data_IF_710096825853
#
_entry.id   IF_710096825853
#
_cell.length_a   1.000
_cell.length_b   1.000
_cell.length_c   1.000
_cell.angle_alpha   90.00
_cell.angle_beta   90.00
_cell.angle_gamma   90.00
#
_symmetry.space_group_name_H-M   'P 1'
#
loop_
_entity.id
_entity.type
_entity.pdbx_description
1 polymer ?
#
# COMPACT_ATOMS: atom_id res chain seq x y z
N UNK A 1 -3.72 -23.78 11.39
CA UNK A 1 -3.69 -25.46 10.89
C UNK A 1 -4.99 -25.83 11.48
N UNK A 2 -6.22 -25.80 11.22
CA UNK A 2 -6.91 -26.90 10.70
C UNK A 2 -6.96 -27.55 9.51
N UNK A 3 -5.45 -28.59 9.83
CA UNK A 3 -6.30 -29.83 9.07
C UNK A 3 -7.22 -30.60 9.49
N UNK A 4 -7.98 -30.78 8.10
CA UNK A 4 -9.01 -31.57 8.09
C UNK A 4 -8.61 -33.19 7.90
N UNK A 5 -7.98 -33.76 8.88
CA UNK A 5 -7.82 -34.76 9.41
C UNK A 5 -8.52 -36.12 9.48
N UNK A 6 -9.08 -36.48 8.38
CA UNK A 6 -9.86 -37.59 8.16
C UNK A 6 -11.00 -38.01 8.33
N UNK A 7 -11.80 -36.33 8.08
CA UNK A 7 -13.17 -36.71 7.85
C UNK A 7 -13.62 -37.69 6.04
N UNK A 8 -13.63 -38.76 6.31
CA UNK A 8 -15.04 -39.14 5.31
C UNK A 8 -15.78 -38.19 4.47
N UNK A 9 -15.48 -37.49 3.31
CA UNK A 9 -16.01 -36.61 2.78
C UNK A 9 -17.29 -37.54 2.28
N UNK A 10 -17.97 -38.35 2.59
CA UNK A 10 -18.68 -39.01 1.72
C UNK A 10 -18.27 -39.35 0.17
N UNK A 11 -17.30 -39.59 -0.02
CA UNK A 11 -17.10 -39.13 -2.13
C UNK A 11 -16.82 -40.87 -2.20
N UNK A 12 -16.62 -41.65 -1.15
CA UNK A 12 -16.22 -42.97 -1.69
C UNK A 12 -14.54 -42.77 -1.68
N UNK A 13 -13.94 -44.44 -2.41
CA UNK A 13 -12.54 -43.75 -3.16
C UNK A 13 -12.80 -43.40 -4.20
N UNK A 14 -11.69 -42.34 -4.22
CA UNK A 14 -11.10 -41.60 -5.78
C UNK A 14 -10.18 -42.64 -6.48
N UNK A 15 -11.14 -42.65 -8.16
CA UNK A 15 -10.77 -43.49 -9.48
C UNK A 15 -10.29 -42.30 -10.12
N UNK A 16 -9.43 -43.07 -10.94
CA UNK A 16 -8.77 -42.59 -11.64
C UNK A 16 -9.74 -41.45 -13.04
N UNK A 17 -9.42 -40.62 -13.32
CA UNK A 17 -10.94 -39.96 -14.37
C UNK A 17 -11.69 -39.50 -13.55
N UNK A 18 -11.78 -39.37 -11.77
CA UNK A 18 -12.83 -38.78 -11.29
C UNK A 18 -12.42 -37.10 -11.41
N UNK A 19 -13.32 -36.35 -11.51
CA UNK A 19 -13.49 -34.89 -11.47
C UNK A 19 -13.86 -34.16 -10.05
N UNK A 20 -12.86 -33.78 -9.23
CA UNK A 20 -12.82 -33.08 -7.65
C UNK A 20 -13.69 -31.36 -8.17
N UNK A 21 -15.03 -31.34 -7.80
CA UNK A 21 -14.99 -29.80 -8.28
C UNK A 21 -15.70 -29.18 -6.71
N UNK A 22 -14.95 -27.73 -6.70
CA UNK A 22 -14.53 -27.45 -5.70
C UNK A 22 -15.11 -26.09 -5.77
N UNK A 23 -16.58 -25.17 -5.13
CA UNK A 23 -17.06 -24.34 -4.97
C UNK A 23 -16.43 -23.24 -3.65
N UNK A 24 -16.04 -21.70 -3.73
CA UNK A 24 -15.93 -21.26 -2.48
C UNK A 24 -16.64 -19.63 -2.51
N UNK A 25 -17.55 -19.03 -1.69
CA UNK A 25 -18.17 -18.36 -1.84
C UNK A 25 -17.69 -17.45 -0.23
N UNK A 26 -16.99 -16.47 -0.01
CA UNK A 26 -16.76 -15.90 1.28
C UNK A 26 -16.09 -16.97 2.03
N UNK A 27 -16.65 -17.18 3.34
CA UNK A 27 -15.80 -18.20 3.99
C UNK A 27 -16.73 -19.86 3.62
N UNK A 28 -17.38 -19.95 2.84
CA UNK A 28 -18.31 -21.03 2.86
C UNK A 28 -17.32 -21.69 1.55
N UNK A 29 -16.97 -23.18 1.90
CA UNK A 29 -16.77 -24.33 0.36
C UNK A 29 -17.53 -25.51 0.46
N UNK A 30 -18.20 -25.36 -0.96
CA UNK A 30 -18.27 -27.11 -1.10
C UNK A 30 -17.58 -27.51 -2.02
N UNK A 31 -17.53 -29.35 -1.92
CA UNK A 31 -16.99 -30.28 -2.48
C UNK A 31 -17.85 -30.47 -3.08
N UNK A 32 -17.29 -31.61 -4.17
CA UNK A 32 -18.12 -32.54 -4.88
C UNK A 32 -17.27 -32.91 -6.20
N UNK A 33 -18.21 -34.61 -6.58
CA UNK A 33 -17.21 -34.92 -7.52
C UNK A 33 -18.67 -35.61 -8.43
N UNK A 34 -17.71 -35.20 -9.93
CA UNK A 34 -18.28 -36.07 -11.29
C UNK A 34 -19.77 -35.11 -11.26
N UNK A 35 -19.95 -33.72 -11.43
CA UNK A 35 -21.21 -33.08 -11.31
C UNK A 35 -21.82 -32.73 -10.19
N UNK A 36 -21.46 -33.74 -9.19
CA UNK A 36 -22.33 -33.69 -7.92
C UNK A 36 -21.49 -33.10 -7.14
N UNK A 37 -22.61 -32.00 -5.51
CA UNK A 37 -21.75 -31.83 -4.62
C UNK A 37 -22.34 -32.72 -3.48
N UNK A 38 -21.29 -32.99 -2.49
CA UNK A 38 -21.47 -33.93 -1.42
C UNK A 38 -22.63 -33.19 -0.11
N UNK A 39 -23.13 -34.02 0.72
CA UNK A 39 -24.16 -34.08 1.41
C UNK A 39 -25.56 -32.84 0.79
N UNK A 40 -25.91 -33.11 -0.02
CA UNK A 40 -26.92 -32.07 -0.67
C UNK A 40 -26.61 -30.66 -0.58
N UNK A 41 -24.99 -30.30 -0.97
CA UNK A 41 -24.42 -28.96 -1.06
C UNK A 41 -25.25 -28.14 -2.82
N UNK A 42 -25.72 -27.36 -2.05
CA UNK A 42 -25.91 -26.33 -3.06
C UNK A 42 -25.33 -24.87 -3.31
N UNK A 43 -24.35 -24.73 -3.95
CA UNK A 43 -23.53 -23.64 -4.03
C UNK A 43 -24.05 -22.82 -4.73
N UNK A 44 -25.33 -22.69 -5.54
CA UNK A 44 -26.01 -21.75 -6.44
C UNK A 44 -27.41 -21.75 -5.29
N UNK A 45 -27.75 -21.99 -4.45
CA UNK A 45 -28.48 -21.58 -3.15
C UNK A 45 -28.15 -21.29 -1.96
N UNK A 46 -26.34 -21.05 -1.89
CA UNK A 46 -26.30 -20.52 -1.11
C UNK A 46 -26.40 -21.48 0.18
N UNK A 47 -26.50 -22.99 0.40
CA UNK A 47 -26.96 -23.62 1.34
C UNK A 47 -26.01 -24.88 1.53
N UNK A 48 -26.18 -25.53 2.23
CA UNK A 48 -25.66 -26.64 2.59
C UNK A 48 -23.51 -26.56 2.44
N UNK A 49 -22.97 -25.93 2.45
CA UNK A 49 -21.69 -25.99 2.50
C UNK A 49 -20.99 -27.08 2.81
N UNK A 50 -20.04 -27.74 3.12
CA UNK A 50 -19.19 -28.54 3.33
C UNK A 50 -18.42 -28.17 4.51
N UNK A 51 -17.68 -26.75 4.23
CA UNK A 51 -16.89 -26.14 5.41
C UNK A 51 -17.41 -24.70 5.06
N UNK A 52 -17.80 -24.12 6.28
CA UNK A 52 -18.21 -22.55 6.88
C UNK A 52 -17.16 -22.25 7.86
N UNK A 53 -17.69 -20.96 7.75
CA UNK A 53 -16.45 -19.72 9.34
C UNK A 53 -15.21 -20.05 8.75
N UNK A 54 -15.01 -20.32 7.57
CA UNK A 54 -12.82 -20.27 7.55
C UNK A 54 -12.68 -18.88 7.05
N UNK A 55 -11.08 -18.89 7.65
CA UNK A 55 -10.42 -17.59 7.00
C UNK A 55 -10.64 -17.53 5.85
N UNK A 56 -10.72 -15.82 5.78
CA UNK A 56 -10.99 -14.82 3.71
C UNK A 56 -9.60 -15.40 3.20
N UNK A 57 -8.62 -15.71 3.21
CA UNK A 57 -7.52 -15.99 2.50
C UNK A 57 -7.20 -17.99 2.59
N UNK A 58 -7.19 -18.12 0.81
CA UNK A 58 -7.47 -19.60 0.38
C UNK A 58 -6.18 -20.65 -0.43
N UNK A 59 -5.40 -20.89 -0.37
CA UNK A 59 -4.18 -21.88 -1.29
C UNK A 59 -5.39 -22.95 -1.75
N UNK A 60 -5.21 -23.61 -2.47
CA UNK A 60 -6.00 -24.90 -2.88
C UNK A 60 -4.37 -25.52 -3.11
N UNK A 61 -4.28 -26.88 -2.43
CA UNK A 61 -3.43 -27.49 -2.06
C UNK A 61 -3.83 -29.10 -2.17
N UNK A 62 -3.43 -29.83 -3.22
CA UNK A 62 -3.74 -31.18 -2.98
C UNK A 62 -2.50 -32.58 -2.70
N UNK A 63 -2.12 -32.89 -1.42
CA UNK A 63 -1.22 -34.42 -1.09
C UNK A 63 -1.87 -35.52 -2.50
N UNK A 64 -0.95 -36.18 -2.81
CA UNK A 64 -0.72 -37.26 -3.42
C UNK A 64 0.30 -38.12 -2.89
N UNK A 65 -0.65 -39.33 -2.63
CA UNK A 65 0.20 -40.11 -2.72
C UNK A 65 1.28 -41.08 -3.78
N UNK A 66 2.40 -41.46 -3.08
CA UNK A 66 3.22 -41.76 -4.55
C UNK A 66 2.54 -42.42 -6.04
N UNK A 67 3.02 -41.74 -6.87
CA UNK A 67 3.03 -42.04 -8.54
C UNK A 67 1.38 -41.48 -8.99
N UNK A 68 0.36 -40.94 -8.12
CA UNK A 68 -0.47 -40.20 -8.48
C UNK A 68 -0.34 -39.18 -8.78
N UNK A 69 -1.42 -38.73 -9.98
CA UNK A 69 -1.05 -37.47 -10.81
C UNK A 69 -2.46 -36.46 -10.40
N UNK A 70 -2.12 -34.87 -9.91
CA UNK A 70 -3.80 -34.29 -9.68
C UNK A 70 -3.21 -33.18 -10.65
N UNK A 71 -4.45 -32.84 -11.54
CA UNK A 71 -4.73 -31.30 -12.40
C UNK A 71 -5.51 -30.79 -11.85
N UNK A 72 -4.93 -29.57 -11.67
CA UNK A 72 -5.68 -28.27 -11.59
C UNK A 72 -6.61 -27.34 -12.61
N UNK A 73 -7.79 -27.29 -12.80
CA UNK A 73 -8.15 -26.30 -14.07
C UNK A 73 -9.14 -26.12 -13.31
N UNK A 74 -8.40 -23.91 -12.85
CA UNK A 74 -9.71 -23.28 -12.67
C UNK A 74 -10.36 -22.36 -13.64
N UNK A 75 -10.58 -23.24 -15.01
CA UNK A 75 -11.01 -22.39 -16.01
C UNK A 75 -10.55 -22.60 -17.37
N UNK A 76 -8.71 -23.01 -17.31
CA UNK A 76 -8.05 -22.66 -18.29
C UNK A 76 -8.14 -23.72 -19.10
N UNK A 77 -8.10 -25.28 -19.09
CA UNK A 77 -8.19 -26.11 -19.92
C UNK A 77 -9.39 -27.36 -19.30
N UNK A 78 -10.03 -27.54 -19.74
CA UNK A 78 -11.53 -28.92 -19.68
C UNK A 78 -11.18 -30.50 -19.81
N UNK A 79 -9.69 -30.05 -20.63
CA UNK A 79 -9.58 -31.82 -21.25
C UNK A 79 -8.73 -32.44 -20.32
N UNK A 80 -7.98 -31.39 -19.19
CA UNK A 80 -6.96 -31.47 -18.42
C UNK A 80 -5.65 -31.83 -19.16
N UNK A 81 -5.15 -31.09 -20.08
CA UNK A 81 -4.23 -31.36 -20.69
C UNK A 81 -3.85 -32.81 -21.96
N UNK A 82 -5.31 -32.69 -22.30
CA UNK A 82 -6.02 -33.76 -23.45
C UNK A 82 -6.24 -35.38 -22.63
N UNK A 83 -5.99 -35.22 -21.09
CA UNK A 83 -6.46 -36.30 -20.78
C UNK A 83 -7.93 -37.28 -20.96
N UNK A 84 -8.52 -36.07 -21.06
CA UNK A 84 -9.84 -36.29 -20.88
C UNK A 84 -10.11 -35.65 -22.28
N UNK A 85 -11.71 -35.95 -22.82
CA UNK A 85 -12.66 -35.02 -24.04
C UNK A 85 -12.73 -33.77 -23.32
N UNK A 86 -12.36 -32.68 -23.67
CA UNK A 86 -12.76 -31.06 -23.26
C UNK A 86 -14.26 -30.97 -23.24
N UNK A 87 -14.62 -30.72 -22.00
CA UNK A 87 -16.37 -29.92 -22.45
C UNK A 87 -16.75 -28.78 -22.65
N UNK A 88 -15.72 -27.48 -22.45
CA UNK A 88 -15.73 -26.18 -22.61
C UNK A 88 -16.91 -25.50 -22.34
N UNK A 89 -17.43 -25.90 -20.77
CA UNK A 89 -18.37 -24.97 -20.26
C UNK A 89 -17.63 -24.32 -19.98
N UNK A 90 -18.05 -22.40 -20.15
CA UNK A 90 -18.08 -21.15 -19.25
C UNK A 90 -18.98 -21.16 -18.20
N UNK A 91 -18.23 -20.26 -17.21
CA UNK A 91 -19.29 -19.41 -16.50
C UNK A 91 -20.20 -18.47 -16.79
N UNK A 92 -20.87 -17.75 -15.80
CA UNK A 92 -22.16 -16.64 -16.53
C UNK A 92 -21.31 -15.61 -17.08
N UNK A 93 -20.75 -15.49 -17.59
CA UNK A 93 -19.42 -14.19 -17.67
C UNK A 93 -19.28 -14.85 -19.11
N UNK A 94 -19.12 -16.10 -19.64
CA UNK A 94 -18.78 -16.65 -20.87
C UNK A 94 -17.12 -16.85 -20.75
N UNK A 95 -17.01 -17.20 -19.65
CA UNK A 95 -15.27 -17.18 -18.89
C UNK A 95 -14.98 -18.50 -18.41
N UNK A 96 -14.08 -18.87 -18.77
CA UNK A 96 -13.35 -20.27 -18.34
C UNK A 96 -13.68 -21.41 -19.93
N UNK A 97 -12.92 -22.84 -19.23
CA UNK A 97 -13.17 -24.00 -19.53
C UNK A 97 -13.20 -24.72 -18.81
N UNK A 98 -14.36 -25.36 -18.68
CA UNK A 98 -14.58 -26.11 -17.01
C UNK A 98 -15.10 -27.40 -17.61
N UNK A 99 -14.83 -28.54 -16.97
CA UNK A 99 -14.96 -29.72 -17.33
C UNK A 99 -16.56 -30.17 -16.76
N UNK A 100 -17.03 -29.57 -15.96
CA UNK A 100 -18.60 -29.47 -14.83
C UNK A 100 -18.75 -27.85 -15.51
N UNK A 101 -20.22 -27.44 -15.50
CA UNK A 101 -20.36 -26.36 -15.35
C UNK A 101 -20.78 -25.71 -14.29
N UNK A 102 -20.24 -24.35 -13.88
CA UNK A 102 -19.86 -23.79 -12.89
C UNK A 102 -21.24 -23.63 -12.22
N UNK A 103 -21.59 -23.49 -10.94
CA UNK A 103 -23.02 -23.35 -10.06
C UNK A 103 -23.10 -21.78 -10.52
N UNK A 104 -24.41 -21.47 -10.71
CA UNK A 104 -25.06 -20.06 -10.85
C UNK A 104 -24.30 -19.70 -9.55
N UNK A 105 -23.55 -18.22 -10.08
CA UNK A 105 -23.10 -17.11 -9.39
C UNK A 105 -21.79 -17.29 -9.02
N UNK A 106 -21.04 -18.73 -9.90
CA UNK A 106 -19.54 -18.50 -9.42
C UNK A 106 -19.09 -18.42 -10.70
N UNK A 107 -17.71 -18.21 -10.57
CA UNK A 107 -16.67 -17.46 -11.94
C UNK A 107 -15.46 -17.96 -12.11
N UNK A 108 -15.16 -18.36 -13.16
CA UNK A 108 -13.70 -18.57 -13.44
C UNK A 108 -12.76 -17.85 -12.93
N UNK A 109 -11.63 -18.46 -11.90
CA UNK A 109 -10.60 -17.67 -11.33
C UNK A 109 -9.37 -17.37 -12.40
N UNK A 110 -10.01 -15.93 -13.08
CA UNK A 110 -9.45 -15.90 -14.22
C UNK A 110 -9.66 -14.00 -13.76
N UNK A 111 -8.51 -13.36 -14.13
CA UNK A 111 -8.11 -11.55 -14.68
C UNK A 111 -9.46 -10.76 -15.41
N UNK A 112 -10.39 -11.85 -16.20
CA UNK A 112 -11.67 -10.97 -16.54
C UNK A 112 -12.31 -11.26 -15.74
N UNK A 113 -12.81 -12.06 -15.15
CA UNK A 113 -13.85 -11.99 -14.01
C UNK A 113 -13.18 -11.22 -12.41
N UNK A 114 -12.26 -10.51 -12.68
CA UNK A 114 -12.31 -9.40 -11.34
C UNK A 114 -12.84 -7.96 -11.83
N UNK A 115 -13.37 -7.70 -10.61
CA UNK A 115 -13.89 -6.15 -10.98
C UNK A 115 -13.27 -5.18 -11.33
N UNK A 116 -13.41 -4.42 -12.22
CA UNK A 116 -12.67 -3.20 -12.57
C UNK A 116 -12.22 -2.60 -11.60
N UNK A 117 -10.65 -2.05 -11.50
CA UNK A 117 -10.50 -1.21 -10.87
C UNK A 117 -10.85 -0.11 -10.72
N UNK A 118 -11.22 0.41 -9.88
CA UNK A 118 -11.27 2.35 -9.41
C UNK A 118 -10.63 3.46 -10.38
N UNK A 119 -9.07 2.95 -10.27
CA UNK A 119 -8.15 3.52 -10.98
C UNK A 119 -7.31 2.21 -12.23
N UNK A 120 -7.76 3.33 -13.66
CA UNK A 120 -7.06 2.62 -14.43
C UNK A 120 -5.82 2.75 -14.86
N UNK A 121 -5.59 3.82 -14.16
CA UNK A 121 -4.04 4.38 -14.68
C UNK A 121 -3.55 5.07 -13.24
N UNK A 122 -2.47 4.18 -12.22
CA UNK A 122 -2.32 4.89 -11.13
C UNK A 122 -1.10 6.34 -11.33
N UNK A 123 -0.60 6.39 -12.82
CA UNK A 123 0.27 7.43 -13.14
C UNK A 123 -0.26 8.71 -13.36
N UNK A 124 -1.56 8.73 -13.35
CA UNK A 124 -2.39 10.34 -12.55
C UNK A 124 -2.94 10.27 -11.59
N UNK A 125 -2.31 10.12 -10.44
CA UNK A 125 -2.54 10.31 -9.27
C UNK A 125 -1.17 10.13 -8.59
N UNK A 126 -0.56 9.00 -8.90
CA UNK A 126 0.84 9.30 -7.98
C UNK A 126 1.82 8.57 -9.28
N UNK A 127 2.57 9.25 -9.47
CA UNK A 127 4.09 9.23 -10.21
C UNK A 127 5.40 9.54 -10.05
N UNK A 128 6.53 9.63 -10.42
CA UNK A 128 8.15 8.87 -10.21
C UNK A 128 8.68 10.27 -11.01
N UNK A 129 9.15 11.56 -10.98
CA UNK A 129 10.25 12.05 -11.89
C UNK A 129 11.76 11.87 -11.14
N UNK A 130 12.36 11.59 -12.39
CA UNK A 130 13.59 11.99 -12.07
C UNK A 130 14.69 13.17 -13.63
N UNK A 131 15.77 13.37 -12.72
CA UNK A 131 16.37 14.84 -13.38
C UNK A 131 17.42 15.28 -12.75
N UNK A 132 18.46 15.52 -13.74
CA UNK A 132 19.52 15.88 -13.62
C UNK A 132 19.70 17.48 -13.73
N UNK A 133 20.21 17.73 -12.14
CA UNK A 133 20.13 19.78 -11.84
C UNK A 133 20.67 20.16 -13.18
N UNK A 134 20.42 21.17 -13.13
CA UNK A 134 21.16 22.39 -13.85
C UNK A 134 21.87 24.11 -13.76
N UNK A 135 21.45 24.22 -12.31
CA UNK A 135 21.95 25.24 -11.82
C UNK A 135 21.31 26.65 -11.94
N UNK A 136 20.01 26.17 -12.49
CA UNK A 136 19.47 27.32 -12.87
C UNK A 136 17.59 27.01 -12.75
N UNK A 137 17.06 27.67 -14.28
CA UNK A 137 15.62 27.45 -13.91
C UNK A 137 15.09 25.87 -14.59
N UNK A 138 14.44 25.41 -14.37
CA UNK A 138 14.29 23.87 -14.67
C UNK A 138 12.98 23.54 -14.42
N UNK A 139 12.04 23.01 -15.31
CA UNK A 139 10.60 22.64 -15.09
C UNK A 139 10.58 21.09 -15.80
N UNK A 140 10.12 20.53 -14.35
CA UNK A 140 9.39 18.87 -14.58
C UNK A 140 8.53 18.84 -14.84
N UNK A 141 7.95 18.33 -16.08
CA UNK A 141 6.85 18.48 -16.71
C UNK A 141 6.19 16.61 -16.96
N UNK A 142 6.65 15.94 -16.50
CA UNK A 142 7.05 14.67 -16.81
C UNK A 142 6.03 14.06 -16.25
N UNK A 143 4.96 14.22 -15.23
CA UNK A 143 3.77 14.27 -14.59
C UNK A 143 2.35 13.80 -15.01
N UNK A 144 1.72 12.84 -15.27
CA UNK A 144 0.14 13.15 -15.39
C UNK A 144 -0.47 14.14 -14.75
N UNK A 145 -0.36 14.54 -14.17
CA UNK A 145 -1.42 15.35 -13.12
C UNK A 145 -0.44 16.79 -12.90
N UNK A 146 -1.35 17.58 -12.00
CA UNK A 146 -0.54 18.46 -11.14
C UNK A 146 -0.28 17.63 -10.04
N UNK A 147 1.02 18.01 -9.37
CA UNK A 147 1.06 17.88 -8.03
C UNK A 147 0.74 18.43 -6.85
N UNK A 148 0.02 17.87 -5.90
CA UNK A 148 0.34 18.42 -4.48
C UNK A 148 1.05 18.76 -3.43
N UNK A 149 1.47 17.23 -3.56
CA UNK A 149 2.98 16.75 -2.89
C UNK A 149 3.71 16.38 -3.77
N UNK A 150 4.79 17.17 -3.38
CA UNK A 150 6.00 16.78 -4.34
C UNK A 150 7.42 16.53 -2.97
N UNK A 151 7.71 15.13 -3.08
CA UNK A 151 9.58 15.12 -2.18
C UNK A 151 10.11 14.51 -3.12
N UNK A 152 11.12 15.53 -2.78
CA UNK A 152 12.35 15.50 -4.17
C UNK A 152 13.80 15.00 -3.23
N UNK A 153 15.05 14.08 -3.48
CA UNK A 153 15.92 14.23 -2.82
C UNK A 153 16.75 13.38 -3.96
N UNK A 154 18.24 14.29 -3.85
CA UNK A 154 19.03 13.88 -4.40
C UNK A 154 19.64 12.33 -4.38
N UNK A 155 19.81 11.93 -5.10
CA UNK A 155 20.39 10.22 -5.26
C UNK A 155 21.97 10.27 -5.30
N UNK A 156 23.01 11.10 -5.55
CA UNK A 156 24.38 10.70 -5.87
C UNK A 156 24.91 11.99 -5.07
N UNK A 157 24.35 12.10 -3.96
CA UNK A 157 24.48 13.19 -2.82
C UNK A 157 23.98 13.23 -1.41
N UNK A 158 24.52 13.39 -0.81
CA UNK A 158 24.04 13.66 0.38
C UNK A 158 23.51 14.81 1.03
N UNK A 159 22.34 15.34 0.95
CA UNK A 159 21.39 16.27 0.77
C UNK A 159 20.19 15.88 2.10
N UNK A 160 19.22 16.99 2.43
CA UNK A 160 18.47 16.93 2.95
C UNK A 160 17.08 16.46 1.81
N UNK A 161 15.81 15.31 2.42
CA UNK A 161 14.96 15.33 1.81
C UNK A 161 14.11 16.78 1.64
N UNK A 162 13.40 16.86 0.42
CA UNK A 162 12.28 18.32 0.14
C UNK A 162 11.07 18.04 -0.08
N UNK A 163 10.33 18.20 1.44
CA UNK A 163 8.68 18.24 0.71
C UNK A 163 8.24 19.44 0.76
N UNK A 164 7.11 19.32 -0.26
CA UNK A 164 6.29 21.03 -0.80
C UNK A 164 5.10 20.68 -1.07
N UNK A 165 3.94 21.04 -0.31
CA UNK A 165 2.69 20.63 -0.90
C UNK A 165 2.06 22.20 -1.12
N UNK A 166 1.02 21.86 -2.20
CA UNK A 166 -0.15 23.16 -2.40
C UNK A 166 -0.87 23.66 -1.53
N UNK A 167 -0.95 22.98 -0.05
CA UNK A 167 -1.79 23.49 0.78
C UNK A 167 -0.83 24.59 1.66
N UNK A 168 0.40 24.26 1.96
CA UNK A 168 1.43 25.25 2.26
C UNK A 168 2.06 26.31 1.49
N UNK A 169 1.71 25.78 -0.17
CA UNK A 169 2.08 26.85 -0.78
C UNK A 169 3.51 26.07 -1.29
N UNK A 170 4.21 26.44 -2.59
CA UNK A 170 5.02 26.06 -3.44
C UNK A 170 6.19 26.75 -2.21
N UNK A 171 7.29 26.19 -2.59
CA UNK A 171 8.38 25.95 -1.87
C UNK A 171 8.70 26.20 -0.23
N UNK A 172 7.38 26.08 0.72
CA UNK A 172 7.06 25.93 2.04
C UNK A 172 7.63 24.48 2.10
N UNK A 173 9.22 24.30 2.16
CA UNK A 173 9.66 23.19 2.63
C UNK A 173 9.63 22.60 3.92
N UNK A 174 9.71 21.13 4.46
CA UNK A 174 9.74 20.56 5.50
C UNK A 174 11.02 19.34 5.26
N UNK A 175 12.17 18.74 5.52
CA UNK A 175 12.94 17.77 5.56
C UNK A 175 12.26 17.22 6.18
N UNK A 176 12.24 15.87 5.71
CA UNK A 176 11.86 14.52 6.21
C UNK A 176 12.68 13.83 7.49
N UNK A 177 13.79 14.26 7.27
CA UNK A 177 15.31 13.48 8.28
C UNK A 177 16.07 14.49 9.25
N UNK A 178 14.55 15.54 9.33
CA UNK A 178 15.12 16.11 10.55
C UNK A 178 14.32 17.18 11.57
N UNK A 179 14.04 17.59 12.73
CA UNK A 179 12.77 18.02 13.19
C UNK A 179 12.89 19.32 12.87
N UNK A 180 13.48 20.02 12.16
CA UNK A 180 13.42 21.15 11.69
C UNK A 180 12.22 21.76 11.51
N UNK A 181 12.18 23.14 11.78
CA UNK A 181 10.92 24.06 11.22
C UNK A 181 10.81 23.95 9.60
N UNK A 182 9.61 24.96 9.38
CA UNK A 182 9.48 24.85 7.62
C UNK A 182 9.57 26.04 7.49
N UNK A 183 10.54 26.04 6.29
CA UNK A 183 11.65 27.45 5.69
C UNK A 183 11.28 27.29 4.29
N UNK A 184 10.77 28.85 4.08
CA UNK A 184 10.26 29.32 3.20
C UNK A 184 11.53 29.52 1.56
N UNK A 185 11.18 28.89 0.99
CA UNK A 185 12.46 28.30 -0.01
C UNK A 185 11.35 28.63 -1.71
N UNK A 186 10.42 29.31 -1.17
CA UNK A 186 9.49 30.12 -2.70
C UNK A 186 10.67 30.24 -3.82
N UNK A 187 11.28 31.12 -3.64
CA UNK A 187 12.28 31.33 -4.37
C UNK A 187 12.85 30.24 -5.50
N UNK A 188 13.03 29.13 -4.29
CA UNK A 188 13.65 27.64 -5.31
C UNK A 188 12.81 26.73 -5.96
N UNK A 189 11.79 26.73 -5.08
CA UNK A 189 10.65 25.70 -5.81
C UNK A 189 9.63 27.07 -6.17
N UNK A 190 9.57 27.00 -7.55
CA UNK A 190 8.55 28.23 -7.92
C UNK A 190 6.66 28.36 -8.19
N UNK A 191 6.81 26.70 -8.20
CA UNK A 191 5.42 26.54 -8.63
C UNK A 191 4.99 25.39 -8.88
N UNK A 192 3.72 24.70 -8.30
CA UNK A 192 3.47 23.35 -9.05
C UNK A 192 2.41 23.94 -10.71
N UNK A 193 2.79 22.61 -11.52
CA UNK A 193 2.12 23.12 -13.21
C UNK A 193 1.11 21.95 -13.11
N UNK A 194 0.51 21.69 -14.38
CA UNK A 194 -0.78 21.09 -14.37
C UNK A 194 0.25 20.04 -14.71
N UNK A 195 1.30 19.62 -15.27
CA UNK A 195 1.86 18.30 -15.70
C UNK A 195 3.22 18.16 -14.67
N UNK A 196 3.49 19.02 -13.24
CA UNK A 196 4.68 19.07 -12.92
C UNK A 196 5.02 20.13 -11.69
N UNK A 197 6.11 20.40 -12.12
CA UNK A 197 6.28 21.69 -11.26
C UNK A 197 7.80 22.48 -11.76
N UNK A 198 7.83 23.36 -11.42
CA UNK A 198 9.07 24.40 -12.01
C UNK A 198 10.10 25.02 -10.36
N UNK A 199 11.64 25.13 -10.84
CA UNK A 199 12.38 25.27 -9.68
C UNK A 199 13.43 26.65 -10.51
N UNK A 200 13.79 27.39 -9.44
CA UNK A 200 15.20 28.26 -9.61
C UNK A 200 16.18 28.36 -9.06
N UNK A 201 16.93 27.34 -9.26
CA UNK A 201 18.27 27.43 -8.06
C UNK A 201 19.64 27.21 -8.45
N UNK A 202 20.60 26.77 -8.03
CA UNK A 202 21.35 26.41 -8.03
C UNK A 202 21.74 25.58 -6.47
N UNK A 203 21.09 25.47 -5.92
CA UNK A 203 21.00 24.39 -4.62
C UNK A 203 20.85 22.66 -4.80
N UNK A 204 22.06 22.33 -4.18
CA UNK A 204 22.23 20.54 -4.58
C UNK A 204 20.96 20.07 -3.76
N UNK A 205 20.14 20.68 -2.94
CA UNK A 205 18.83 20.46 -2.35
C UNK A 205 17.79 19.68 -3.33
N UNK A 206 17.94 20.49 -4.35
CA UNK A 206 16.34 19.88 -5.62
C UNK A 206 16.93 20.15 -6.86
N UNK A 207 18.21 21.18 -7.17
CA UNK A 207 18.46 21.30 -8.64
C UNK A 207 19.73 21.91 -8.84
N UNK A 208 20.82 21.56 -8.01
CA UNK A 208 22.22 21.64 -7.89
C UNK A 208 22.74 21.12 -9.30
N UNK A 209 23.41 21.54 -10.69
CA UNK A 209 24.37 20.97 -11.33
C UNK A 209 25.20 19.97 -11.62
N UNK A 210 25.21 19.17 -12.80
CA UNK A 210 25.24 17.49 -12.09
C UNK A 210 25.34 16.58 -11.26
N UNK A 211 23.77 16.91 -10.69
CA UNK A 211 23.11 16.50 -9.05
C UNK A 211 22.11 15.55 -10.26
N UNK A 212 21.84 14.33 -9.34
CA UNK A 212 20.85 13.59 -10.28
C UNK A 212 19.76 13.46 -8.78
N UNK A 213 18.68 13.68 -9.52
CA UNK A 213 17.35 13.82 -8.65
C UNK A 213 16.25 12.45 -8.65
N UNK A 214 15.71 12.31 -7.68
CA UNK A 214 14.13 11.58 -7.96
C UNK A 214 12.98 12.71 -7.25
N UNK A 215 11.99 12.34 -7.44
CA UNK A 215 10.53 13.06 -6.86
C UNK A 215 9.59 12.21 -6.67
N UNK A 216 9.00 11.91 -5.56
CA UNK A 216 7.50 11.27 -5.23
C UNK A 216 6.77 12.18 -5.19
N UNK A 217 5.58 12.13 -6.61
CA UNK A 217 4.43 13.16 -6.11
C UNK A 217 2.95 12.47 -6.43
N UNK A 218 2.11 13.03 -5.26
CA UNK A 218 0.77 12.59 -4.92
C UNK A 218 -0.41 13.85 -5.62
N UNK A 219 -1.05 13.36 -6.70
CA UNK A 219 -2.55 14.44 -6.07
C UNK A 219 -3.31 14.63 -5.70
N UNK A 220 -3.88 15.62 -5.17
CA UNK A 220 -4.53 15.95 -3.94
C UNK A 220 -6.43 16.53 -4.70
N UNK A 221 -5.60 17.78 -5.09
CA UNK A 221 -6.71 18.63 -6.10
C UNK A 221 -8.08 19.02 -5.92
N UNK A 222 -8.49 18.87 -4.46
CA UNK A 222 -9.68 19.45 -4.80
C UNK A 222 -9.79 20.41 -3.18
N UNK A 223 -10.01 21.39 -3.02
CA UNK A 223 -9.75 21.95 -1.44
C UNK A 223 -11.16 21.95 -0.82
N UNK A 224 -10.65 21.98 0.22
CA UNK A 224 -11.90 21.63 1.32
C UNK A 224 -11.51 23.15 2.78
N UNK A 225 -13.02 23.08 3.00
CA UNK A 225 -12.82 23.97 5.00
C UNK A 225 -13.82 23.20 5.99
N UNK A 226 -13.60 22.83 6.92
CA UNK A 226 -14.26 22.22 7.56
C UNK A 226 -14.25 23.00 9.02
N UNK A 227 -15.55 23.69 9.65
CA UNK A 227 -15.34 24.02 10.91
C UNK A 227 -15.83 23.21 11.86
N UNK A 228 -14.61 23.58 13.30
CA UNK A 228 -15.11 22.86 14.06
C UNK A 228 -16.65 22.34 14.48
N UNK A 229 -17.13 21.35 15.12
CA UNK A 229 -18.70 20.82 15.08
C UNK A 229 -19.17 20.69 13.98
N UNK A 230 -18.65 20.16 12.80
CA UNK A 230 -18.93 19.74 11.52
C UNK A 230 -18.61 18.32 10.88
N UNK A 231 -19.31 17.33 10.58
CA UNK A 231 -18.25 16.23 10.03
C UNK A 231 -17.95 15.64 11.42
N UNK A 232 -18.70 15.68 12.79
CA UNK A 232 -17.71 15.14 13.92
C UNK A 232 -16.46 15.88 14.15
N UNK A 233 -15.71 16.71 13.85
CA UNK A 233 -14.40 17.24 13.97
C UNK A 233 -14.68 18.06 15.55
N UNK A 234 -13.75 18.37 15.92
CA UNK A 234 -13.37 18.66 17.15
C UNK A 234 -12.57 20.10 16.74
N UNK A 235 -11.74 20.24 15.69
CA UNK A 235 -10.64 21.26 15.70
C UNK A 235 -11.10 21.63 14.71
N UNK A 236 -11.38 22.79 13.67
CA UNK A 236 -11.13 23.26 11.95
C UNK A 236 -9.82 23.23 11.48
N UNK A 237 -10.42 22.23 10.11
CA UNK A 237 -9.01 22.05 9.28
C UNK A 237 -9.72 22.82 7.61
N UNK A 238 -8.70 22.47 7.18
CA UNK A 238 -8.66 23.05 5.34
C UNK A 238 -7.84 22.10 5.00
N UNK A 239 -7.66 21.97 3.64
CA UNK A 239 -6.44 21.44 2.88
C UNK A 239 -7.13 20.59 1.55
N UNK A 240 -6.30 19.75 0.73
CA UNK A 240 -6.73 19.45 -0.39
C UNK A 240 -6.97 18.15 -0.69
N UNK A 241 -7.71 17.79 -1.18
CA UNK A 241 -8.22 15.55 -1.05
C UNK A 241 -8.42 15.37 -2.48
N UNK A 242 -8.07 14.26 -2.30
CA UNK A 242 -8.64 13.30 -3.94
C UNK A 242 -9.36 11.99 -3.26
N UNK A 243 -10.60 11.96 -3.03
CA UNK A 243 -11.14 10.89 -2.92
C UNK A 243 -10.79 9.28 -3.80
N UNK A 244 -11.25 10.20 -4.92
CA UNK A 244 -10.60 8.75 -6.03
C UNK A 244 -9.00 8.01 -5.82
N UNK A 245 -8.18 8.91 -5.51
CA UNK A 245 -7.05 8.50 -4.83
C UNK A 245 -6.25 8.35 -3.26
N UNK A 246 -7.49 8.69 -2.44
CA UNK A 246 -7.33 7.71 -0.95
C UNK A 246 -6.11 8.91 -0.66
N UNK A 247 -5.54 10.23 -1.41
CA UNK A 247 -5.24 11.29 -0.25
C UNK A 247 -5.54 12.29 -0.20
N UNK A 248 -5.14 12.51 1.11
CA UNK A 248 -5.26 14.38 1.61
C UNK A 248 -4.27 14.72 1.97
N UNK A 249 -4.63 15.85 1.83
CA UNK A 249 -3.30 17.59 3.10
C UNK A 249 -4.59 17.98 3.36
N UNK A 250 -4.03 18.14 5.34
CA UNK A 250 -4.49 18.53 5.75
C UNK A 250 -3.75 19.15 6.87
N UNK A 251 -4.58 20.56 6.89
CA UNK A 251 -3.80 21.88 7.67
C UNK A 251 -4.86 22.23 9.05
N UNK A 252 -4.01 22.05 10.07
CA UNK A 252 -5.04 22.22 11.14
C UNK A 252 -3.73 23.67 12.26
N UNK A 253 -4.58 23.83 13.63
CA UNK A 253 -4.25 24.54 14.66
C UNK A 253 -3.97 23.80 15.52
N UNK A 254 -3.18 23.22 16.97
CA UNK A 254 -3.21 22.56 17.44
C UNK A 254 -3.85 23.41 18.68
N UNK A 255 -4.68 22.85 19.85
CA UNK A 255 -4.79 23.41 20.84
C UNK A 255 -4.62 23.03 22.09
N UNK A 256 -3.65 22.06 22.28
CA UNK A 256 -3.62 20.97 23.74
C UNK A 256 -4.40 20.05 24.43
N UNK A 257 -5.68 20.12 23.97
CA UNK A 257 -6.99 19.49 24.31
C UNK A 257 -7.23 18.04 23.83
N UNK A 258 -7.04 17.36 24.63
CA UNK A 258 -7.49 15.82 24.57
C UNK A 258 -8.99 15.44 23.57
N UNK A 259 -8.83 14.15 22.93
CA UNK A 259 -9.75 13.56 22.48
C UNK A 259 -10.50 14.83 21.43
N UNK A 260 -9.03 15.10 20.51
CA UNK A 260 -9.45 16.15 19.45
C UNK A 260 -9.59 15.24 18.05
N UNK A 261 -10.55 15.70 17.25
CA UNK A 261 -10.95 14.97 16.26
C UNK A 261 -10.52 16.09 15.31
N UNK A 262 -9.73 15.66 14.37
CA UNK A 262 -9.42 16.20 12.67
C UNK A 262 -9.87 15.77 11.51
N UNK A 263 -10.86 16.16 10.20
CA UNK A 263 -11.82 16.17 9.37
C UNK A 263 -10.37 16.32 8.45
N UNK A 264 -10.43 15.26 7.56
CA UNK A 264 -9.66 15.02 6.32
C UNK A 264 -10.16 15.07 5.10
N UNK A 265 -11.48 14.81 4.63
CA UNK A 265 -11.80 14.63 3.57
C UNK A 265 -12.28 13.67 2.75
N UNK A 266 -11.53 12.70 3.13
CA UNK A 266 -11.42 11.06 2.71
C UNK A 266 -12.82 10.37 1.81
N UNK A 267 -13.51 10.52 2.91
CA UNK A 267 -14.75 9.77 2.89
C UNK A 267 -14.25 8.36 3.10
N UNK A 268 -13.24 7.83 3.42
CA UNK A 268 -12.74 6.58 3.73
C UNK A 268 -11.63 6.56 5.12
N UNK A 269 -11.55 5.48 5.89
CA UNK A 269 -10.76 5.39 7.07
C UNK A 269 -9.55 5.66 6.34
N UNK A 270 -9.02 6.39 7.07
CA UNK A 270 -7.26 6.10 6.83
C UNK A 270 -6.46 5.36 6.98
N UNK A 271 -4.98 4.96 6.66
CA UNK A 271 -4.65 3.91 6.62
C UNK A 271 -3.24 4.04 6.93
N UNK A 272 -2.52 5.08 6.46
CA UNK A 272 -1.32 5.57 6.70
C UNK A 272 -1.57 7.11 7.33
N UNK A 273 -0.91 7.96 7.92
CA UNK A 273 -0.88 9.48 7.94
C UNK A 273 0.59 9.57 8.66
N UNK A 274 1.19 10.87 8.15
CA UNK A 274 2.29 11.82 8.46
C UNK A 274 1.70 13.43 9.25
N UNK A 275 1.75 13.22 10.43
CA UNK A 275 1.41 14.84 11.26
C UNK A 275 3.31 15.93 11.37
N UNK A 276 3.10 16.64 10.92
CA UNK A 276 4.58 17.44 10.92
C UNK A 276 3.62 18.63 11.94
N UNK A 277 4.39 19.29 12.64
CA UNK A 277 4.57 20.92 13.20
C UNK A 277 5.16 21.78 12.68
N UNK A 278 4.92 22.88 11.78
CA UNK A 278 5.47 23.90 11.00
C UNK A 278 6.79 24.43 11.82
N UNK A 279 5.98 24.74 12.58
CA UNK A 279 7.16 25.64 13.54
C UNK A 279 7.97 24.47 14.21
N UNK A 280 8.75 23.25 13.62
CA UNK A 280 9.51 22.36 14.19
C UNK A 280 8.98 21.25 14.79
N UNK A 281 9.60 20.18 15.74
CA UNK A 281 9.53 19.09 16.71
C UNK A 281 9.05 17.84 15.68
N UNK A 282 9.01 16.46 16.29
CA UNK A 282 9.23 15.39 15.42
C UNK A 282 8.12 14.73 14.13
N UNK A 283 8.50 14.52 13.21
CA UNK A 283 7.45 13.91 12.20
C UNK A 283 6.86 12.59 12.88
N UNK A 284 5.35 12.53 12.92
CA UNK A 284 4.52 11.65 13.62
C UNK A 284 4.12 10.91 12.52
N UNK A 285 4.31 9.29 12.32
CA UNK A 285 3.55 8.49 11.82
C UNK A 285 2.53 7.72 12.55
N UNK A 286 1.35 7.53 11.46
CA UNK A 286 0.40 6.40 12.14
C UNK A 286 0.61 5.10 10.89
N UNK A 287 0.28 4.07 11.77
CA UNK A 287 0.05 3.37 10.38
C UNK A 287 -0.95 2.11 11.71
N UNK A 288 -2.14 1.47 10.76
CA UNK A 288 -2.84 1.27 11.06
C UNK A 288 -2.48 -0.33 10.90
N UNK A 289 -1.77 -0.95 10.51
CA UNK A 289 -1.03 -2.18 10.89
C UNK A 289 0.54 -2.46 11.59
N UNK A 290 0.13 -1.40 12.36
CA UNK A 290 1.80 -1.34 13.47
C UNK A 290 1.45 -2.72 14.30
N UNK A 291 0.46 -2.66 14.66
CA UNK A 291 0.30 -4.02 15.65
C UNK A 291 -1.39 -4.29 15.60
N UNK A 292 -1.43 -5.98 15.63
CA UNK A 292 -2.70 -6.35 15.12
C UNK A 292 -3.76 -6.10 16.26
N UNK A 293 -3.51 -5.32 17.47
CA UNK A 293 -4.93 -5.62 18.14
C UNK A 293 -5.26 -4.00 18.40
N UNK A 294 -4.17 -2.94 18.57
CA UNK A 294 -4.77 -1.20 18.75
C UNK A 294 -3.79 -0.57 18.13
N UNK A 295 -3.48 -0.30 16.58
CA UNK A 295 -2.87 0.64 16.03
C UNK A 295 -2.78 2.04 16.29
N UNK A 296 -4.03 2.52 16.78
CA UNK A 296 -3.81 3.45 17.63
C UNK A 296 -2.74 3.94 18.62
N UNK A 297 -2.59 2.81 19.40
CA UNK A 297 -1.49 3.38 20.29
C UNK A 297 -0.23 3.44 19.69
N UNK A 298 0.29 3.13 18.95
CA UNK A 298 1.71 2.90 18.52
C UNK A 298 1.77 4.55 17.16
N UNK A 299 2.91 5.11 17.53
CA UNK A 299 3.48 5.70 16.45
C UNK A 299 5.23 5.32 16.27
N UNK A 300 5.31 6.04 14.97
CA UNK A 300 6.81 6.45 15.04
C UNK A 300 6.82 7.25 14.45
N UNK A 301 8.54 7.88 14.38
CA UNK A 301 9.26 9.15 14.44
C UNK A 301 9.78 9.17 13.07
N UNK A 302 9.04 9.51 11.72
CA UNK A 302 9.34 9.22 10.70
C UNK A 302 11.05 9.57 10.34
N UNK A 303 11.41 10.80 11.21
CA UNK A 303 13.24 11.32 10.91
C UNK A 303 14.21 10.35 11.31
N UNK A 304 13.62 9.30 12.35
CA UNK A 304 14.29 8.77 12.94
C UNK A 304 14.78 6.80 12.73
N UNK A 305 15.33 6.39 13.49
CA UNK A 305 15.73 4.77 12.78
C UNK A 305 14.98 4.26 14.06
N UNK A 306 14.67 4.77 15.25
CA UNK A 306 14.08 4.08 16.24
C UNK A 306 12.92 3.33 15.64
N UNK A 307 12.72 2.00 16.03
CA UNK A 307 11.82 1.25 16.23
C UNK A 307 10.04 1.89 16.95
N UNK A 308 8.90 1.67 16.48
CA UNK A 308 7.83 1.86 16.49
C UNK A 308 7.71 2.07 18.19
N UNK A 309 7.33 3.22 18.54
CA UNK A 309 7.24 4.08 19.77
C UNK A 309 5.61 3.82 20.56
N UNK A 310 5.88 2.68 21.39
CA UNK A 310 4.72 2.56 21.46
C UNK A 310 4.11 2.47 22.34
N UNK A 311 2.80 2.14 23.07
CA UNK A 311 1.72 1.03 24.10
C UNK A 311 1.54 1.94 25.48
N UNK A 312 2.19 3.36 25.98
CA UNK A 312 1.87 3.98 26.73
C UNK A 312 1.60 5.51 26.55
N UNK A 313 1.96 5.78 25.62
CA UNK A 313 1.11 6.74 24.57
C UNK A 313 0.08 6.83 23.85
N UNK A 314 -1.01 6.70 24.51
CA UNK A 314 -2.21 7.23 24.16
C UNK A 314 -2.04 8.94 23.56
N UNK A 315 -1.29 9.37 23.84
CA UNK A 315 -0.35 11.20 23.86
C UNK A 315 -0.32 11.40 22.28
N UNK A 316 -0.44 10.52 22.17
CA UNK A 316 -0.63 11.13 20.00
C UNK A 316 -1.83 11.06 19.26
N UNK A 317 -2.39 9.84 19.41
CA UNK A 317 -3.69 9.39 19.18
C UNK A 317 -4.85 9.20 19.89
N UNK A 318 -4.76 9.40 21.12
CA UNK A 318 -6.10 9.56 21.66
C UNK A 318 -6.77 8.21 21.93
N UNK A 319 -6.16 6.61 21.54
CA UNK A 319 -6.56 5.83 21.72
C UNK A 319 -8.17 5.38 20.25
N UNK A 320 -8.21 6.37 19.40
CA UNK A 320 -9.24 6.90 18.75
C UNK A 320 -8.91 6.21 17.09
N UNK A 321 -9.23 5.42 16.54
CA UNK A 321 -9.16 4.76 15.27
C UNK A 321 -9.80 5.69 14.45
N UNK A 322 -9.24 5.86 13.40
CA UNK A 322 -9.31 6.34 12.33
C UNK A 322 -10.63 6.42 11.87
N UNK A 323 -11.61 7.23 11.68
CA UNK A 323 -12.91 6.63 10.58
C UNK A 323 -13.16 6.96 9.43
N UNK A 324 -14.03 7.22 8.77
CA UNK A 324 -14.18 7.87 7.46
C UNK A 324 -14.29 9.48 7.17
N UNK A 325 -14.16 9.89 8.30
CA UNK A 325 -14.11 11.60 8.53
C UNK A 325 -12.80 12.34 8.56
N UNK A 326 -12.41 11.43 10.10
CA UNK A 326 -12.04 11.81 11.01
C UNK A 326 -10.36 10.84 11.46
N UNK A 327 -9.59 11.98 11.88
CA UNK A 327 -8.30 11.09 12.64
C UNK A 327 -8.13 11.86 13.82
N UNK A 328 -7.86 10.96 14.95
CA UNK A 328 -7.75 11.57 16.04
C UNK A 328 -6.61 12.00 16.78
N UNK A 329 -6.13 12.95 17.54
CA UNK A 329 -5.00 13.58 18.09
C UNK A 329 -5.12 13.96 19.55
N UNK A 330 -4.56 13.43 20.51
CA UNK A 330 -4.33 13.68 21.55
C UNK A 330 -3.62 15.24 22.44
N UNK A 331 -3.27 15.20 23.04
CA UNK A 331 -2.29 16.41 23.80
C UNK A 331 -1.00 17.01 23.83
N UNK A 332 -0.25 15.68 22.92
CA UNK A 332 0.73 15.67 22.75
C UNK A 332 1.72 17.11 21.68
N UNK A 333 2.45 17.55 22.13
CA UNK A 333 3.13 18.82 21.70
C UNK A 333 3.09 18.25 19.87
N UNK A 334 3.48 17.49 19.60
CA UNK A 334 4.35 16.99 18.29
C UNK A 334 3.16 17.29 17.39
N UNK A 335 2.04 16.30 17.97
CA UNK A 335 0.65 16.20 16.92
C UNK A 335 -0.42 17.44 17.54
N UNK A 336 -0.42 18.54 18.64
CA UNK A 336 -1.37 19.23 18.97
C UNK A 336 -0.98 20.46 19.86
N UNK A 337 0.14 21.37 19.59
CA UNK A 337 0.83 22.11 20.39
C UNK A 337 -0.01 23.09 19.92
N UNK A 338 -0.55 23.82 21.40
CA UNK A 338 -1.45 25.20 21.29
C UNK A 338 -0.96 26.20 20.37
N UNK A 339 -1.84 26.56 19.62
CA UNK A 339 -1.48 27.90 18.41
C UNK A 339 -0.57 27.50 17.34
N UNK A 340 0.12 25.97 17.44
CA UNK A 340 1.02 25.99 16.29
C UNK A 340 -0.23 25.34 15.04
N UNK A 341 0.76 25.91 13.45
CA UNK A 341 0.15 25.54 12.60
C UNK A 341 0.86 24.19 12.49
N UNK A 342 -0.29 23.16 12.28
CA UNK A 342 0.41 22.01 12.07
C UNK A 342 -0.21 21.47 10.35
N UNK A 343 0.43 20.52 9.72
CA UNK A 343 0.03 19.37 9.00
C UNK A 343 0.20 18.20 8.20
N UNK A 344 -0.62 17.82 7.86
CA UNK A 344 -1.08 16.42 7.86
C UNK A 344 -1.08 15.50 6.58
N UNK A 345 0.12 14.87 5.90
CA UNK A 345 -0.75 14.13 4.96
C UNK A 345 -1.61 12.70 5.02
N UNK A 346 -2.38 12.50 4.68
CA UNK A 346 -3.14 11.28 4.87
C UNK A 346 -3.67 10.59 3.88
N UNK A 347 -3.45 9.20 3.91
CA UNK A 347 -3.54 8.16 2.74
C UNK A 347 -5.29 7.24 3.46
N UNK A 348 -6.03 6.89 2.54
CA UNK A 348 -6.73 5.28 2.81
C UNK A 348 -6.40 4.84 1.62
N UNK A 349 -6.76 3.66 2.19
CA UNK A 349 -6.18 2.17 0.82
C UNK A 349 -7.47 2.44 -0.34
N UNK A 350 -6.95 2.04 -1.44
CA UNK A 350 -7.50 2.28 -2.66
C UNK A 350 -7.13 0.77 -3.48
N UNK A 351 -8.03 0.25 -3.39
CA UNK A 351 -7.97 -1.90 -4.27
C UNK A 351 -7.33 -1.44 -5.19
N UNK A 352 -6.24 -2.08 -6.13
CA UNK A 352 -5.58 -2.10 -7.25
C UNK A 352 -4.49 -0.90 -7.12
N UNK A 353 -4.64 0.71 -6.43
CA UNK A 353 -4.22 1.38 -7.02
C UNK A 353 -2.89 2.00 -5.69
N UNK A 354 -3.31 1.48 -4.19
CA UNK A 354 -2.34 1.91 -2.88
C UNK A 354 -2.41 0.64 -2.04
N UNK A 355 -1.40 0.22 -1.00
CA UNK A 355 -1.61 -0.64 -0.10
C UNK A 355 -1.00 -0.65 1.09
N UNK A 356 -1.62 -0.60 2.24
CA UNK A 356 -0.77 -0.39 3.29
C UNK A 356 -1.28 -1.78 4.24
N UNK A 357 -0.14 -2.42 4.64
CA UNK A 357 -0.11 -3.58 5.41
C UNK A 357 1.25 -3.84 5.91
N UNK A 358 1.22 -4.95 6.36
CA UNK A 358 2.33 -5.66 6.93
C UNK A 358 2.58 -7.22 6.72
N UNK A 359 4.08 -7.55 6.82
CA UNK A 359 4.43 -9.04 6.91
C UNK A 359 5.34 -9.04 7.74
N UNK A 360 5.36 -10.25 7.74
CA UNK A 360 6.62 -11.03 8.95
C UNK A 360 7.91 -11.59 8.46
N UNK A 361 9.15 -10.61 8.34
CA UNK A 361 10.23 -11.37 7.84
C UNK A 361 10.65 -13.05 8.25
N UNK A 362 11.22 -13.45 7.18
CA UNK A 362 11.43 -14.86 7.32
C UNK A 362 13.34 -15.43 7.24
N UNK A 363 14.01 -13.70 7.57
CA UNK A 363 15.56 -13.68 7.91
C UNK A 363 16.39 -14.77 6.14
N UNK A 364 15.49 -14.60 5.62
CA UNK A 364 16.22 -15.70 3.86
C UNK A 364 16.02 -14.85 2.44
N UNK A 365 16.84 -14.65 1.92
CA UNK A 365 17.29 -14.15 0.54
C UNK A 365 15.94 -14.16 -0.11
N UNK A 366 15.12 -15.89 -0.36
CA UNK A 366 13.93 -16.25 -0.63
C UNK A 366 13.08 -15.67 0.28
N UNK A 367 12.99 -14.53 0.42
CA UNK A 367 12.06 -13.80 1.53
C UNK A 367 10.98 -13.90 1.59
N UNK A 368 10.01 -13.47 2.35
CA UNK A 368 8.53 -12.76 2.08
C UNK A 368 8.43 -12.25 0.71
N UNK A 369 6.90 -12.71 0.12
CA UNK A 369 6.03 -12.35 -0.69
C UNK A 369 5.30 -11.52 -0.11
N UNK A 370 4.70 -10.38 -0.63
CA UNK A 370 4.05 -9.49 -0.01
C UNK A 370 2.85 -9.23 -1.11
N UNK A 371 1.41 -9.16 -0.81
CA UNK A 371 0.72 -9.16 -2.30
C UNK A 371 -0.19 -7.29 -1.94
N UNK A 372 -0.27 -7.14 -2.99
CA UNK A 372 -0.60 -5.86 -3.10
C UNK A 372 -1.76 -5.25 -4.04
N UNK A 373 -1.93 -6.71 -4.93
CA UNK A 373 -3.34 -6.40 -6.03
C UNK A 373 -2.75 -5.70 -6.85
N UNK A 374 -1.60 -5.56 -7.26
CA UNK A 374 -0.93 -4.71 -7.81
C UNK A 374 0.73 -5.01 -8.31
N UNK A 375 0.97 -4.32 -9.62
CA UNK A 375 2.40 -3.85 -9.65
C UNK A 375 2.72 -2.89 -9.03
N UNK A 376 3.84 -3.21 -7.66
CA UNK A 376 4.33 -1.77 -7.31
C UNK A 376 5.14 -0.93 -7.70
N UNK A 377 4.86 0.39 -7.67
CA UNK A 377 5.73 1.52 -8.88
C UNK A 377 6.56 1.92 -7.86
N UNK A 378 6.33 1.97 -6.47
CA UNK A 378 6.91 2.64 -5.20
C UNK A 378 6.60 1.52 -3.76
N UNK A 379 7.56 1.16 -3.23
CA UNK A 379 7.84 0.68 -2.00
C UNK A 379 8.21 1.07 -0.69
N UNK A 380 8.06 1.98 0.34
CA UNK A 380 8.49 2.15 1.58
C UNK A 380 8.31 1.15 2.78
N UNK A 381 8.88 0.25 2.88
CA UNK A 381 9.04 -0.59 4.53
C UNK A 381 9.84 0.15 5.77
N UNK A 382 8.70 -0.07 6.63
CA UNK A 382 10.31 0.21 7.93
C UNK A 382 10.08 -1.48 9.32
N UNK A 383 11.04 -1.06 9.36
CA UNK A 383 10.93 -2.10 10.37
C UNK A 383 10.36 -2.13 11.98
N UNK A 384 9.23 -2.73 12.52
CA UNK A 384 8.19 -2.39 13.92
C UNK A 384 9.13 -2.89 15.06
N UNK A 385 10.03 -3.60 14.74
CA UNK A 385 10.59 -4.32 16.55
C UNK A 385 12.27 -3.50 16.56
N UNK A 386 12.57 -3.05 15.30
CA UNK A 386 13.81 -2.83 16.08
C UNK A 386 13.96 -1.44 14.58
N UNK A 387 15.43 -0.73 15.43
CA UNK A 387 15.68 0.67 14.66
C UNK A 387 16.18 0.24 13.76
N UNK A 388 15.64 0.84 12.39
CA UNK A 388 16.54 0.91 11.51
C UNK A 388 15.70 1.77 10.78
N UNK A 389 16.44 2.19 9.70
CA UNK A 389 16.09 2.84 8.93
C UNK A 389 14.98 2.70 7.86
N UNK A 390 14.12 3.50 7.54
CA UNK A 390 13.15 3.32 6.85
C UNK A 390 13.32 2.90 5.56
N UNK A 391 13.24 1.99 4.16
CA UNK A 391 13.48 1.52 3.30
C UNK A 391 12.79 1.85 1.82
N UNK A 392 13.07 3.05 0.96
CA UNK A 392 12.37 3.15 0.19
C UNK A 392 12.96 2.89 -1.05
N UNK A 393 12.28 1.87 -2.04
CA UNK A 393 12.45 2.31 -3.60
C UNK A 393 11.27 2.27 -4.48
N UNK A 394 11.84 2.23 -5.82
CA UNK A 394 10.59 2.53 -7.29
C UNK A 394 11.43 2.20 -8.52
N UNK A 395 10.43 1.91 -9.24
CA UNK A 395 10.84 1.24 -10.23
C UNK A 395 11.67 2.19 -11.42
N UNK A 396 11.29 3.26 -11.17
CA UNK A 396 11.92 4.71 -11.78
C UNK A 396 13.40 4.07 -11.67
N UNK A 397 13.76 4.40 -10.51
CA UNK A 397 15.55 4.06 -10.30
C UNK A 397 15.86 2.78 -10.19
N UNK A 398 15.42 2.03 -10.05
CA UNK A 398 15.39 0.20 -10.46
C UNK A 398 14.66 -0.28 -11.29
N UNK A 399 14.64 -0.27 -12.41
CA UNK A 399 13.52 -0.60 -13.96
C UNK A 399 13.78 -2.26 -13.88
N UNK A 400 14.50 -2.81 -13.54
CA UNK A 400 14.90 -4.41 -13.62
C UNK A 400 14.87 -4.83 -12.17
N UNK A 401 14.53 -6.32 -11.98
CA UNK A 401 14.53 -6.58 -10.80
C UNK A 401 16.01 -7.25 -10.64
N UNK A 402 16.82 -7.37 -9.53
CA UNK A 402 16.27 -6.77 -8.38
C UNK A 402 16.27 -5.77 -8.02
N UNK A 403 15.38 -5.01 -7.80
CA UNK A 403 15.26 -3.84 -7.16
C UNK A 403 16.20 -3.56 -6.14
N UNK A 404 17.41 -2.61 -6.30
CA UNK A 404 18.29 -3.06 -5.23
C UNK A 404 18.40 -0.95 -4.74
N UNK A 405 18.07 -0.37 -5.32
CA UNK A 405 18.21 1.25 -5.32
C UNK A 405 17.48 1.56 -4.17
N UNK A 406 17.99 1.88 -3.16
CA UNK A 406 17.33 2.31 -1.72
C UNK A 406 17.71 4.03 -1.89
N UNK A 407 16.76 4.36 -0.90
CA UNK A 407 17.16 5.94 -0.40
C UNK A 407 16.35 5.71 1.03
N UNK A 408 16.29 6.44 2.06
CA UNK A 408 15.81 6.58 3.17
C UNK A 408 15.73 7.77 3.86
N UNK A 409 14.07 7.97 4.26
CA UNK A 409 13.93 9.26 4.37
C UNK A 409 14.09 9.74 5.28
N UNK A 410 14.50 9.16 6.31
CA UNK A 410 15.30 9.20 7.96
C UNK A 410 16.37 9.62 7.49
N UNK A 411 17.30 9.62 6.44
CA UNK A 411 18.78 10.10 6.25
C UNK A 411 19.40 10.89 5.00
N UNK A 412 20.23 11.39 5.85
CA UNK A 412 20.41 12.49 4.44
C UNK A 412 21.23 12.03 3.08
N UNK A 413 21.43 10.57 3.47
CA UNK A 413 22.38 9.70 2.79
C UNK A 413 22.25 9.74 1.28
N UNK A 414 22.95 9.38 0.30
CA UNK A 414 22.55 8.97 -0.78
C UNK A 414 22.00 7.87 -1.56
N UNK A 415 22.15 7.91 -2.64
CA UNK A 415 21.08 6.32 -3.10
C UNK A 415 22.39 5.36 -2.67
N UNK A 416 22.17 4.37 -2.52
CA UNK A 416 23.05 3.14 -1.97
C UNK A 416 22.33 1.90 -3.35
N UNK A 417 23.28 1.30 -3.67
CA UNK A 417 22.87 -0.09 -3.93
C UNK A 417 23.61 -0.98 -3.21
N UNK A 418 22.21 -1.70 -2.31
CA UNK A 418 22.29 -2.19 -1.01
C UNK A 418 22.26 -3.70 -0.51
N UNK A 419 21.87 -4.33 0.92
CA UNK A 419 21.64 -5.74 0.81
C UNK A 419 20.01 -5.79 0.46
N UNK A 420 19.62 -4.23 0.88
CA UNK A 420 18.05 -4.49 0.58
C UNK A 420 16.90 -4.19 -0.80
N UNK A 421 17.13 -5.51 -0.70
CA UNK A 421 16.80 -6.30 -2.69
C UNK A 421 15.33 -6.25 -2.64
N UNK A 422 14.44 -6.22 -3.27
CA UNK A 422 13.07 -6.49 -3.71
C UNK A 422 12.51 -6.94 -5.21
N UNK A 423 12.23 -8.04 -5.62
CA UNK A 423 11.26 -8.32 -6.66
C UNK A 423 9.96 -7.77 -6.71
N UNK A 424 9.59 -6.79 -7.80
CA UNK A 424 8.82 -6.22 -8.05
C UNK A 424 8.09 -7.20 -9.17
N UNK A 425 6.58 -7.72 -8.29
CA UNK A 425 6.28 -8.61 -9.01
C UNK A 425 4.75 -8.14 -9.70
N UNK A 426 4.09 -8.91 -10.64
CA UNK A 426 2.70 -8.37 -11.39
C UNK A 426 1.47 -7.76 -10.35
N UNK A 427 1.98 -8.93 -8.95
CA UNK A 427 0.82 -8.42 -7.87
C UNK A 427 1.41 -8.01 -6.53
N UNK A 428 2.29 -7.33 -6.67
CA UNK A 428 3.31 -7.46 -5.32
C UNK A 428 4.71 -7.16 -4.96
N UNK A 429 4.93 -7.66 -4.34
CA UNK A 429 6.67 -7.21 -4.17
C UNK A 429 7.19 -8.77 -3.32
N UNK A 430 8.20 -9.24 -3.62
CA UNK A 430 9.14 -10.20 -2.54
C UNK A 430 10.69 -9.83 -2.20
N UNK A 431 10.82 -9.86 -1.09
CA UNK A 431 11.80 -9.64 -0.38
C UNK A 431 12.94 -10.52 -1.25
N UNK A 432 14.37 -10.28 -1.04
CA UNK A 432 15.53 -10.64 -1.91
C UNK A 432 16.81 -10.60 -1.40
N UNK A 433 16.64 -10.15 -0.10
CA UNK A 433 17.60 -10.23 1.20
C UNK A 433 17.40 -11.22 2.37
N UNK A 434 18.37 -11.24 3.53
CA UNK A 434 18.22 -11.69 4.95
C UNK A 434 18.13 -10.23 5.35
N UNK A 435 18.63 -9.32 5.17
CA UNK A 435 19.07 -8.21 6.27
C UNK A 435 18.03 -7.83 7.12
N UNK A 436 18.31 -7.70 7.99
CA UNK A 436 17.78 -6.83 9.72
C UNK A 436 16.92 -6.21 9.35
N UNK A 437 16.69 -5.10 8.76
CA UNK A 437 16.33 -3.58 8.32
C UNK A 437 14.74 -3.61 7.64
N UNK A 438 14.90 -4.96 6.52
CA UNK A 438 13.35 -5.24 5.61
C UNK A 438 13.41 -6.18 5.72
N UNK A 439 13.83 -7.61 6.14
CA UNK A 439 13.60 -9.28 6.15
C UNK A 439 14.49 -9.83 7.69
N UNK A 440 14.67 -9.19 8.81
CA UNK A 440 14.85 -10.29 9.92
C UNK A 440 13.82 -11.40 10.14
N UNK A 441 14.30 -12.47 10.72
CA UNK A 441 13.49 -13.84 10.96
C UNK A 441 12.42 -13.04 11.96
N UNK A 442 11.06 -13.39 11.92
CA UNK A 442 9.95 -13.04 12.82
C UNK A 442 9.91 -11.34 13.08
N UNK A 443 10.65 -10.48 12.36
CA UNK A 443 10.28 -9.16 13.10
C UNK A 443 9.18 -8.77 11.98
N UNK A 444 8.49 -8.01 12.65
CA UNK A 444 7.07 -7.59 11.71
C UNK A 444 7.93 -5.93 10.99
N UNK A 445 7.12 -6.30 9.78
CA UNK A 445 7.41 -4.73 8.68
C UNK A 445 6.19 -4.00 8.63
N UNK A 446 5.88 -2.95 8.83
CA UNK A 446 4.95 -2.02 7.61
C UNK A 446 4.96 -1.61 6.63
N UNK A 447 4.60 -1.49 5.69
CA UNK A 447 4.87 -0.76 3.92
C UNK A 447 3.91 -0.30 3.33
N UNK A 448 4.09 1.03 2.98
CA UNK A 448 3.67 1.40 1.97
C UNK A 448 3.89 1.41 0.51
N UNK A 449 2.57 0.64 -0.59
CA UNK A 449 2.54 0.55 -1.67
C UNK A 449 1.71 1.37 -2.59
N UNK A 450 2.47 2.05 -3.87
CA UNK A 450 1.67 2.48 -5.06
C UNK A 450 2.08 1.67 -6.04
N UNK A 451 0.47 2.00 -6.91
CA UNK A 451 0.19 1.19 -8.19
C UNK A 451 1.27 1.80 -9.58
N UNK A 452 1.91 1.18 -10.19
CA UNK A 452 2.07 1.13 -11.94
C UNK A 452 0.44 1.27 -12.37
N UNK A 453 0.00 -0.45 -12.28
CA UNK A 453 -1.10 -0.69 -13.07
C UNK A 453 -1.45 -1.06 -11.88
N UNK A 454 -2.92 -1.74 -12.11
CA UNK A 454 -3.90 -2.98 -10.90
C UNK A 454 -3.77 -3.83 -11.73
N UNK A 455 -3.72 -4.74 -10.76
CA UNK A 455 -3.86 -6.12 -10.96
C UNK A 455 -4.09 -6.67 -12.90
N UNK A 456 -5.92 -6.36 -12.58
CA UNK A 456 -6.27 -6.70 -13.47
C UNK A 456 -5.86 -6.44 -14.92
N UNK A 457 -4.37 -5.38 -14.97
CA UNK A 457 -4.01 -4.80 -16.20
C UNK A 457 -2.29 -5.03 -15.64
N UNK A 458 -2.25 -5.03 -14.70
CA UNK A 458 -0.33 -5.49 -14.51
C UNK A 458 0.22 -6.75 -15.85
N UNK A 459 1.36 -6.32 -15.95
CA UNK A 459 2.19 -6.79 -16.83
C UNK A 459 3.19 -7.60 -16.01
N UNK A 460 3.76 -9.34 -16.53
CA UNK A 460 5.11 -9.47 -15.93
C UNK A 460 5.88 -8.51 -16.16
N UNK A 461 6.77 -8.37 -15.42
CA UNK A 461 8.22 -7.94 -14.82
C UNK A 461 9.23 -9.01 -15.53
#
# INVERSE_FOLDING_TARGET
NSSVDGETTGAGALSVGDVIQIAVKGSKIWVGKNGSYFFSGNPSGDSTPKFSDIASTWTPVADVMTSNVVQFNFGQDSSFSNTVTAQGNTDANGHGDFYHSPPTGFLALCSKNLPEPTILQGDQYFDIATWAGNDGSQTISSLGFQPDLVWIKATDRAENHFWTDSVRGAGKSLPSNVSAAETDNSSKFTGFTSSGFTMNTTDNEINGGGVNYVSWNWAAGTSFSNSAGSNSATIASSGSVNTTAGFSIVSYVGNATRDQLVYHGLNAAPKWFIVKRRDGDNWIMYHGESFDSNPQRYYYEFQNQDAVKGANDAFMWDDIVPDSNNFGIYSDGAVNNNGSNIIAWVWSEVAGFSKFGHFIGNGNAEGAYVHCGFTPRFVMVKNNNQGFNTVIQDTKRSPNNVAAKKLCPDSTAAEASGNDKYDILSNGFKMRTSDAGTNASGSRYVFMAFASNPFKYARAR
#
